data_IF_837497972049
#
_entry.id   IF_837497972049
#
_cell.length_a   1.000
_cell.length_b   1.000
_cell.length_c   1.000
_cell.angle_alpha   90.00
_cell.angle_beta   90.00
_cell.angle_gamma   90.00
#
_symmetry.space_group_name_H-M   'P 1'
#
loop_
_entity.id
_entity.type
_entity.pdbx_description
1 polymer ?
#
# COMPACT_ATOMS: atom_id res chain seq x y z
N UNK A 1 2.37 -28.21 4.01
CA UNK A 1 1.41 -27.47 3.54
C UNK A 1 1.36 -26.64 4.59
N UNK A 2 2.08 -25.19 4.46
CA UNK A 2 2.13 -24.27 5.50
C UNK A 2 0.86 -23.95 6.15
N UNK A 3 0.57 -23.47 7.36
CA UNK A 3 -0.34 -22.99 8.07
C UNK A 3 -1.55 -21.45 7.18
N UNK A 4 -2.66 -21.74 6.77
CA UNK A 4 -3.04 -20.17 6.77
C UNK A 4 -3.21 -19.29 7.70
N UNK A 5 -2.67 -17.95 7.49
CA UNK A 5 -2.76 -16.87 8.38
C UNK A 5 -1.18 -15.73 7.97
N UNK A 6 -1.30 -15.27 9.05
CA UNK A 6 -0.47 -14.29 9.43
C UNK A 6 0.91 -14.35 8.96
N UNK A 7 1.61 -14.33 7.72
CA UNK A 7 2.84 -13.94 7.62
C UNK A 7 3.72 -13.85 8.84
N UNK A 8 3.89 -13.28 9.67
CA UNK A 8 4.72 -13.20 11.13
C UNK A 8 5.08 -14.93 11.72
N UNK A 9 3.75 -15.87 11.72
CA UNK A 9 3.67 -16.82 12.11
C UNK A 9 3.92 -17.70 11.39
N UNK A 10 4.00 -17.77 9.80
CA UNK A 10 5.03 -18.49 8.91
C UNK A 10 6.62 -18.90 9.18
N UNK A 11 7.11 -17.97 9.64
CA UNK A 11 8.07 -18.00 9.81
C UNK A 11 8.85 -18.87 10.94
N UNK A 12 7.81 -19.08 12.02
CA UNK A 12 7.90 -20.37 13.01
C UNK A 12 7.60 -21.65 12.35
N UNK A 13 6.77 -21.57 11.26
CA UNK A 13 6.85 -22.49 10.21
C UNK A 13 7.38 -23.05 9.96
N UNK A 14 8.00 -21.86 8.54
CA UNK A 14 9.36 -22.09 8.00
C UNK A 14 11.01 -22.99 9.02
N UNK A 15 10.77 -22.16 9.79
CA UNK A 15 12.25 -22.83 10.68
C UNK A 15 11.71 -24.43 11.29
N UNK A 16 10.67 -24.61 11.66
CA UNK A 16 9.93 -25.81 12.16
C UNK A 16 10.15 -26.87 10.69
N UNK A 17 10.13 -26.85 9.32
CA UNK A 17 10.19 -27.12 8.39
C UNK A 17 11.68 -27.48 7.79
N UNK A 18 12.37 -26.62 7.65
CA UNK A 18 13.79 -26.96 7.92
C UNK A 18 13.93 -27.70 9.06
N UNK A 19 13.71 -27.98 10.19
CA UNK A 19 13.72 -29.03 11.08
C UNK A 19 13.70 -29.89 10.71
N UNK A 20 13.01 -30.22 9.95
CA UNK A 20 12.37 -31.37 9.25
C UNK A 20 12.64 -31.69 8.43
N UNK A 21 14.52 -31.29 7.97
CA UNK A 21 14.65 -31.39 6.51
C UNK A 21 14.07 -31.29 5.22
N UNK A 22 13.46 -30.55 5.14
CA UNK A 22 12.21 -29.49 3.77
C UNK A 22 13.54 -28.98 3.44
N UNK A 23 13.64 -28.72 1.77
CA UNK A 23 14.48 -28.47 1.30
C UNK A 23 13.89 -26.72 0.78
N UNK A 24 14.76 -25.87 0.69
CA UNK A 24 14.45 -24.47 -0.07
C UNK A 24 13.58 -24.51 -0.71
N UNK A 25 13.75 -24.99 -1.40
CA UNK A 25 12.46 -24.95 -3.04
C UNK A 25 11.13 -25.34 -2.31
N UNK A 26 11.27 -26.64 -1.55
CA UNK A 26 9.84 -27.26 -1.16
C UNK A 26 9.32 -26.22 -0.14
N UNK A 27 9.74 -25.59 0.88
CA UNK A 27 10.22 -24.25 1.15
C UNK A 27 8.86 -22.93 0.67
N UNK A 28 9.79 -22.99 0.05
CA UNK A 28 9.02 -21.77 -1.04
C UNK A 28 8.06 -22.50 -2.10
N UNK A 29 7.95 -23.42 -2.55
CA UNK A 29 6.79 -24.53 -3.55
C UNK A 29 5.64 -23.82 -1.89
N UNK A 30 5.97 -24.50 -1.18
CA UNK A 30 4.90 -24.61 0.32
C UNK A 30 4.23 -22.86 0.90
N UNK A 31 5.24 -21.84 0.79
CA UNK A 31 4.88 -20.35 0.63
C UNK A 31 4.18 -19.68 -0.65
N UNK A 32 4.40 -20.20 -1.58
CA UNK A 32 3.32 -19.98 -3.15
C UNK A 32 2.08 -20.61 -2.83
N UNK A 33 1.80 -21.88 -2.51
CA UNK A 33 0.77 -22.45 -2.20
C UNK A 33 -0.35 -21.64 -0.81
N UNK A 34 0.40 -21.94 -0.01
CA UNK A 34 -1.03 -21.10 1.07
C UNK A 34 -1.24 -19.62 0.57
N UNK A 35 -0.43 -19.21 -0.01
CA UNK A 35 -1.22 -17.13 -0.81
C UNK A 35 -2.42 -17.48 -1.03
N UNK A 36 -2.76 -18.16 -1.93
CA UNK A 36 -4.35 -18.46 -2.37
C UNK A 36 -5.48 -18.94 -1.50
N UNK A 37 -5.07 -19.41 0.04
CA UNK A 37 -5.87 -19.58 0.87
C UNK A 37 -5.65 -18.68 1.48
N UNK A 38 -4.36 -17.86 1.89
CA UNK A 38 -5.15 -16.31 2.60
C UNK A 38 -5.53 -15.33 1.67
N UNK A 39 -5.50 -15.18 0.32
CA UNK A 39 -6.24 -13.86 -0.29
C UNK A 39 -7.77 -14.63 -0.55
N UNK A 40 -8.16 -15.96 -1.21
CA UNK A 40 -9.54 -16.43 -1.18
C UNK A 40 -10.15 -16.53 0.11
N UNK A 41 -9.68 -17.44 0.85
CA UNK A 41 -10.32 -17.85 2.16
C UNK A 41 -10.18 -16.73 3.32
N UNK A 42 -9.17 -16.39 3.36
CA UNK A 42 -9.34 -16.17 5.38
C UNK A 42 -9.14 -14.66 5.11
N UNK A 43 -8.52 -13.72 3.89
CA UNK A 43 -9.01 -12.06 3.98
C UNK A 43 -9.85 -11.95 2.90
N UNK A 44 -10.44 -12.41 2.03
CA UNK A 44 -11.38 -12.49 1.22
C UNK A 44 -12.48 -12.91 1.81
N UNK A 45 -12.74 -13.87 2.81
CA UNK A 45 -13.65 -14.38 3.18
C UNK A 45 -14.77 -15.82 2.32
N UNK A 46 -14.17 -15.51 1.04
CA UNK A 46 -15.09 -16.07 -0.13
C UNK A 46 -14.97 -18.00 0.60
N UNK A 47 -15.74 -18.24 1.09
CA UNK A 47 -15.91 -19.96 1.36
C UNK A 47 -16.77 -20.77 0.00
N UNK A 48 -16.87 -20.04 -1.13
CA UNK A 48 -17.98 -20.77 -2.24
C UNK A 48 -17.00 -19.62 -3.36
N UNK A 49 -16.04 -20.25 -3.96
CA UNK A 49 -15.55 -19.34 -5.21
C UNK A 49 -16.40 -19.67 -6.18
N UNK A 50 -17.16 -20.81 -6.28
CA UNK A 50 -17.82 -20.89 -7.37
C UNK A 50 -19.26 -20.08 -7.44
N UNK A 51 -19.23 -19.38 -7.05
CA UNK A 51 -20.47 -18.42 -6.37
C UNK A 51 -20.13 -16.99 -7.37
N UNK A 52 -18.75 -16.89 -6.78
CA UNK A 52 -17.80 -15.34 -7.28
C UNK A 52 -18.10 -16.03 -9.15
N UNK A 53 -18.11 -16.52 -9.68
CA UNK A 53 -18.39 -16.70 -11.33
C UNK A 53 -16.98 -17.86 -11.49
N UNK A 54 -16.86 -17.34 -12.88
CA UNK A 54 -15.77 -18.21 -13.99
C UNK A 54 -15.27 -17.84 -14.59
N UNK A 55 -15.18 -16.71 -14.23
CA UNK A 55 -13.51 -15.40 -14.84
C UNK A 55 -13.13 -14.68 -13.86
N UNK A 56 -12.06 -15.03 -13.58
CA UNK A 56 -11.08 -14.71 -12.82
C UNK A 56 -9.98 -13.85 -13.49
N UNK A 57 -9.80 -12.33 -12.83
CA UNK A 57 -8.73 -12.08 -13.24
C UNK A 57 -7.70 -11.51 -12.25
N UNK A 58 -6.11 -12.36 -12.68
CA UNK A 58 -5.54 -11.69 -11.22
C UNK A 58 -4.69 -10.49 -11.37
N UNK A 59 -4.89 -9.88 -10.21
CA UNK A 59 -4.02 -8.51 -10.50
C UNK A 59 -3.34 -7.77 -9.47
N UNK A 60 -2.30 -7.21 -9.69
CA UNK A 60 -1.03 -6.92 -8.36
C UNK A 60 -0.13 -7.20 -8.68
N UNK A 61 0.80 -6.46 -8.34
CA UNK A 61 2.49 -7.09 -9.02
C UNK A 61 3.04 -8.21 -8.40
N UNK A 62 2.49 -8.84 -7.26
CA UNK A 62 3.06 -10.40 -6.92
C UNK A 62 2.14 -11.30 -8.23
N UNK A 63 1.57 -11.16 -8.86
CA UNK A 63 1.14 -11.75 -10.21
C UNK A 63 2.65 -12.07 -11.28
N UNK A 64 3.04 -11.26 -10.76
CA UNK A 64 4.81 -11.10 -11.55
C UNK A 64 5.27 -12.90 -11.52
N UNK A 65 5.37 -13.07 -10.27
CA UNK A 65 5.54 -14.12 -9.50
C UNK A 65 4.55 -15.33 -10.27
N UNK A 66 5.40 -16.59 -11.12
CA UNK A 66 5.13 -17.37 -11.75
C UNK A 66 4.80 -18.38 -11.05
N UNK A 67 5.36 -18.83 -10.16
CA UNK A 67 5.14 -20.01 -8.29
C UNK A 67 3.50 -19.62 -7.73
N UNK A 68 3.84 -17.81 -7.86
CA UNK A 68 2.07 -17.65 -7.26
C UNK A 68 0.94 -17.67 -7.99
N UNK A 69 1.73 -17.41 -9.53
CA UNK A 69 0.06 -17.59 -10.66
C UNK A 69 -0.32 -19.26 -10.95
N UNK A 70 1.24 -19.87 -10.56
CA UNK A 70 0.66 -21.36 -10.69
C UNK A 70 -0.39 -21.96 -9.47
N UNK A 71 0.10 -21.15 -8.69
CA UNK A 71 -0.36 -21.76 -7.19
C UNK A 71 -1.92 -20.47 -6.81
N UNK A 72 -1.97 -20.11 -7.64
CA UNK A 72 -3.64 -19.35 -7.54
C UNK A 72 -4.49 -19.46 -9.02
N UNK A 73 -3.84 -20.31 -9.93
CA UNK A 73 -4.43 -21.06 -10.71
C UNK A 73 -4.75 -22.23 -10.46
N UNK A 74 -4.27 -23.04 -9.87
CA UNK A 74 -4.39 -24.25 -9.28
C UNK A 74 -5.71 -24.46 -8.20
N UNK A 75 -5.30 -23.32 -6.79
CA UNK A 75 -6.52 -23.08 -6.16
C UNK A 75 -8.11 -23.05 -6.69
N UNK A 76 -7.72 -22.25 -7.97
CA UNK A 76 -9.24 -21.63 -8.75
C UNK A 76 -9.94 -23.30 -9.48
N UNK A 77 -8.91 -23.42 -10.15
CA UNK A 77 -9.82 -24.61 -11.19
C UNK A 77 -9.62 -25.71 -9.94
N UNK A 78 -9.19 -26.23 -8.77
CA UNK A 78 -10.17 -27.32 -7.73
C UNK A 78 -10.93 -26.65 -7.41
N UNK A 79 -11.28 -25.77 -7.09
CA UNK A 79 -12.78 -25.11 -6.66
C UNK A 79 -13.77 -25.17 -7.58
N UNK A 80 -13.24 -24.66 -9.14
CA UNK A 80 -14.10 -24.09 -10.13
C UNK A 80 -13.17 -24.92 -11.18
N UNK A 81 -13.85 -25.91 -11.67
CA UNK A 81 -13.29 -26.83 -12.70
C UNK A 81 -13.40 -25.68 -14.17
N UNK A 82 -13.20 -25.80 -14.94
CA UNK A 82 -12.81 -25.12 -16.55
C UNK A 82 -13.22 -23.37 -16.27
N UNK A 83 -13.07 -22.93 -14.91
CA UNK A 83 -12.42 -21.31 -14.63
C UNK A 83 -11.67 -20.89 -15.74
N UNK A 84 -11.93 -19.77 -16.48
CA UNK A 84 -11.16 -18.99 -17.35
C UNK A 84 -10.62 -18.20 -16.36
N UNK A 85 -9.12 -18.08 -16.23
CA UNK A 85 -7.91 -17.45 -15.30
C UNK A 85 -7.32 -16.51 -16.53
N UNK A 86 -7.08 -15.12 -16.23
CA UNK A 86 -6.26 -14.28 -16.88
C UNK A 86 -5.35 -13.63 -15.75
N UNK A 87 -4.25 -13.58 -15.91
CA UNK A 87 -3.26 -12.45 -15.50
C UNK A 87 -2.96 -11.43 -16.25
N UNK A 88 -3.61 -10.25 -15.69
CA UNK A 88 -3.39 -9.20 -16.80
C UNK A 88 -1.60 -8.87 -16.98
N UNK A 89 -1.82 -8.20 -18.24
CA UNK A 89 0.00 -7.85 -18.51
C UNK A 89 0.55 -6.73 -17.99
N UNK A 90 -0.86 -5.87 -17.51
CA UNK A 90 -0.19 -4.44 -16.20
C UNK A 90 -0.44 -4.87 -15.16
N UNK A 91 -0.26 -6.45 -14.71
CA UNK A 91 -1.02 -6.98 -13.29
C UNK A 91 -0.60 -5.90 -12.39
N UNK A 92 0.42 -5.61 -12.27
CA UNK A 92 1.29 -4.42 -11.38
C UNK A 92 0.82 -3.00 -11.28
N UNK A 93 0.43 -2.61 -12.70
CA UNK A 93 -0.03 -0.73 -12.75
C UNK A 93 -1.91 -0.86 -12.56
N UNK A 94 -2.19 -2.45 -12.75
CA UNK A 94 -3.68 -2.34 -12.83
C UNK A 94 -4.46 -1.32 -11.69
N UNK A 95 -3.95 -0.97 -10.72
CA UNK A 95 -4.54 0.10 -9.04
C UNK A 95 -4.98 1.63 -10.08
N UNK A 96 -3.80 1.75 -10.91
CA UNK A 96 -3.52 3.10 -11.40
C UNK A 96 -4.26 2.76 -12.91
N UNK A 97 -4.51 1.64 -13.29
CA UNK A 97 -4.80 1.76 -14.85
C UNK A 97 -6.82 1.96 -14.52
N UNK A 98 -6.89 1.15 -13.35
CA UNK A 98 -8.46 1.77 -12.27
C UNK A 98 -8.76 2.66 -12.11
N UNK A 99 -7.98 3.15 -11.06
CA UNK A 99 -7.90 5.21 -11.14
C UNK A 99 -7.98 5.59 -11.73
N UNK A 100 -7.54 5.60 -12.83
CA UNK A 100 -7.63 6.59 -14.23
C UNK A 100 -8.71 6.11 -14.92
N UNK A 101 -9.14 5.42 -14.96
CA UNK A 101 -10.70 4.96 -15.46
C UNK A 101 -12.07 5.39 -14.69
N UNK A 102 -11.92 4.99 -13.42
CA UNK A 102 -13.06 6.11 -12.85
C UNK A 102 -12.86 7.41 -12.20
N UNK A 103 -11.43 7.92 -12.92
CA UNK A 103 -11.66 9.37 -12.55
C UNK A 103 -11.64 9.99 -14.01
N UNK A 104 -11.64 9.39 -15.42
CA UNK A 104 -12.37 9.64 -16.52
C UNK A 104 -13.98 9.09 -16.30
N UNK A 105 -14.40 8.44 -15.99
CA UNK A 105 -15.96 8.70 -15.61
C UNK A 105 -16.63 9.75 -15.41
N UNK A 106 -15.50 10.08 -13.97
CA UNK A 106 -16.21 11.45 -13.27
C UNK A 106 -16.00 12.89 -13.88
N UNK A 107 -14.80 12.88 -14.79
CA UNK A 107 -14.68 14.18 -15.58
C UNK A 107 -16.01 13.87 -16.83
N UNK A 108 -16.30 12.68 -17.22
CA UNK A 108 -17.62 13.07 -18.25
C UNK A 108 -18.97 13.41 -17.62
N UNK A 109 -19.19 13.05 -16.56
CA UNK A 109 -20.16 13.78 -15.32
C UNK A 109 -20.04 14.60 -15.23
N UNK A 110 -19.05 15.85 -15.52
CA UNK A 110 -18.40 17.27 -15.19
C UNK A 110 -17.92 17.63 -13.68
N UNK A 111 -16.87 16.42 -13.61
CA UNK A 111 -16.48 16.67 -12.35
C UNK A 111 -15.44 17.65 -12.82
N UNK A 112 -15.21 18.57 -12.26
CA UNK A 112 -13.82 19.74 -12.51
C UNK A 112 -12.38 18.95 -12.18
N UNK A 113 -11.44 19.16 -13.54
CA UNK A 113 -10.27 18.48 -13.61
C UNK A 113 -9.59 19.28 -12.38
N UNK A 114 -8.60 19.14 -11.61
CA UNK A 114 -7.15 19.63 -10.91
C UNK A 114 -6.18 19.01 -10.99
N UNK A 115 -6.25 18.48 -12.23
CA UNK A 115 -4.58 18.27 -12.92
C UNK A 115 -4.43 19.28 -13.39
N UNK A 116 -2.94 20.14 -12.65
CA UNK A 116 -1.88 21.11 -13.18
C UNK A 116 -1.20 20.94 -14.40
N UNK A 117 -1.26 19.73 -15.14
CA UNK A 117 -0.22 19.19 -16.25
C UNK A 117 1.06 18.47 -16.12
N UNK A 118 1.83 18.36 -16.84
CA UNK A 118 2.82 17.18 -16.75
C UNK A 118 4.02 18.25 -16.40
N UNK A 119 4.11 19.43 -17.18
CA UNK A 119 5.00 20.59 -17.16
C UNK A 119 5.13 21.41 -15.63
N UNK A 120 3.98 21.22 -14.90
CA UNK A 120 3.64 21.74 -13.34
C UNK A 120 4.61 20.72 -12.76
N UNK A 121 4.57 19.37 -13.06
CA UNK A 121 5.26 18.15 -12.15
C UNK A 121 6.95 18.29 -12.78
N UNK A 122 7.33 18.42 -13.74
CA UNK A 122 8.72 18.81 -13.88
C UNK A 122 9.11 19.76 -13.70
N UNK A 123 8.41 21.12 -13.20
CA UNK A 123 9.26 21.82 -12.78
C UNK A 123 8.76 21.79 -11.04
N UNK A 124 8.80 21.07 -10.87
CA UNK A 124 8.56 21.06 -9.39
C UNK A 124 9.76 21.13 -8.38
N UNK A 125 9.59 22.05 -7.87
CA UNK A 125 10.57 21.47 -6.77
C UNK A 125 10.40 21.39 -5.82
N UNK A 126 11.38 20.63 -4.37
CA UNK A 126 10.61 19.71 -3.52
C UNK A 126 11.78 19.17 -3.08
N UNK A 127 12.23 18.84 -1.67
CA UNK A 127 13.30 18.54 -0.96
C UNK A 127 12.51 17.46 0.19
N UNK A 128 13.22 16.50 0.51
CA UNK A 128 12.79 15.29 1.26
C UNK A 128 13.67 14.75 1.79
N UNK A 129 12.88 15.21 3.38
CA UNK A 129 14.09 15.12 4.72
C UNK A 129 13.38 13.94 5.96
N UNK A 130 14.26 13.02 6.00
CA UNK A 130 13.88 12.14 7.18
C UNK A 130 15.22 11.99 8.29
N UNK A 131 15.50 12.44 9.52
CA UNK A 131 16.28 12.45 10.44
C UNK A 131 15.92 12.51 11.63
N UNK A 132 16.70 12.93 12.62
CA UNK A 132 16.18 12.77 14.34
C UNK A 132 15.11 14.14 14.47
N UNK A 133 15.39 15.01 13.77
CA UNK A 133 14.67 16.32 13.78
C UNK A 133 12.98 15.46 13.57
N UNK A 134 13.20 15.29 12.08
CA UNK A 134 11.66 14.78 11.77
C UNK A 134 10.95 13.85 12.69
N UNK A 135 11.52 12.92 13.38
CA UNK A 135 11.37 11.83 14.61
C UNK A 135 10.23 12.88 14.96
N UNK A 136 8.55 12.12 15.25
CA UNK A 136 7.71 12.27 16.34
C UNK A 136 7.46 12.05 17.59
N UNK A 137 7.55 13.10 18.64
CA UNK A 137 7.84 13.00 19.98
C UNK A 137 6.98 13.18 20.65
N UNK A 138 5.14 13.08 20.08
CA UNK A 138 4.15 13.13 20.63
C UNK A 138 3.85 11.83 21.69
N UNK A 139 4.41 11.07 21.47
CA UNK A 139 4.23 9.57 22.13
C UNK A 139 5.40 8.86 22.56
N UNK A 140 5.73 7.37 23.06
CA UNK A 140 6.88 6.81 23.32
C UNK A 140 7.17 5.95 22.17
N UNK A 141 6.33 5.76 20.77
CA UNK A 141 6.70 5.03 19.88
C UNK A 141 7.81 5.93 18.48
N UNK A 142 7.52 7.21 18.68
CA UNK A 142 8.46 7.75 18.51
C UNK A 142 8.78 7.65 16.66
N UNK A 143 7.54 7.62 16.26
CA UNK A 143 7.24 7.60 14.49
C UNK A 143 8.19 8.12 13.62
N UNK A 144 9.36 7.46 13.31
CA UNK A 144 10.10 8.37 11.71
C UNK A 144 9.25 9.16 10.96
N UNK A 145 9.61 10.22 10.78
CA UNK A 145 8.49 10.63 9.67
C UNK A 145 9.40 10.98 8.59
N UNK A 146 8.97 11.75 7.34
CA UNK A 146 9.52 12.12 6.15
C UNK A 146 9.20 13.57 6.03
N UNK A 147 9.62 14.67 6.28
CA UNK A 147 8.90 16.11 6.03
C UNK A 147 9.57 15.81 4.25
N UNK A 148 8.21 16.60 3.02
CA UNK A 148 8.72 16.67 2.00
C UNK A 148 8.02 18.18 1.62
N UNK A 149 9.17 19.36 1.77
CA UNK A 149 8.98 20.64 1.41
C UNK A 149 9.06 20.95 0.05
N UNK A 150 8.07 21.40 -0.61
CA UNK A 150 7.57 21.92 -2.52
C UNK A 150 7.39 23.08 -2.20
N UNK A 151 7.67 23.39 -3.11
CA UNK A 151 7.37 25.09 -3.37
C UNK A 151 6.56 25.04 -3.99
N UNK A 152 5.50 26.22 -3.30
CA UNK A 152 4.31 26.47 -3.85
C UNK A 152 4.01 27.80 -4.29
N UNK A 153 3.34 28.58 -5.22
CA UNK A 153 2.78 29.63 -4.88
C UNK A 153 2.01 30.31 -4.02
N UNK A 154 2.24 31.33 -2.91
CA UNK A 154 1.29 31.49 -1.82
C UNK A 154 2.08 30.53 -0.58
N UNK A 155 2.83 29.54 -0.50
CA UNK A 155 3.22 29.08 0.47
C UNK A 155 3.79 29.96 1.77
N UNK A 156 3.25 29.53 3.09
CA UNK A 156 3.37 30.27 4.33
C UNK A 156 4.42 30.10 4.64
N UNK A 157 5.41 29.25 4.59
CA UNK A 157 6.31 28.85 4.80
C UNK A 157 6.21 28.20 6.72
N UNK A 158 7.83 27.73 7.43
CA UNK A 158 7.54 27.92 8.68
C UNK A 158 8.35 28.45 9.22
N UNK A 159 8.47 29.51 10.03
CA UNK A 159 9.84 29.67 10.62
C UNK A 159 10.05 29.50 11.90
N UNK A 160 9.02 28.67 12.85
CA UNK A 160 9.01 28.33 14.38
C UNK A 160 8.97 27.01 14.37
N UNK A 161 9.50 26.37 13.08
CA UNK A 161 9.56 24.56 12.89
C UNK A 161 11.11 24.57 13.47
N UNK A 162 11.81 23.76 14.13
CA UNK A 162 13.22 22.91 13.83
C UNK A 162 13.75 22.91 13.16
N UNK A 163 12.77 22.63 11.83
CA UNK A 163 13.48 23.15 10.40
C UNK A 163 12.53 23.83 9.90
N UNK A 164 13.32 25.02 9.90
CA UNK A 164 12.70 26.32 9.24
C UNK A 164 12.36 26.17 7.45
N UNK A 165 10.99 26.71 7.28
CA UNK A 165 10.64 27.03 5.94
C UNK A 165 10.39 27.79 5.52
N UNK A 166 11.34 28.49 4.08
CA UNK A 166 11.04 29.91 3.82
C UNK A 166 9.49 30.00 3.12
N UNK A 167 9.63 31.10 3.01
CA UNK A 167 8.21 31.78 2.53
C UNK A 167 8.21 31.11 0.72
N UNK A 168 7.08 30.84 0.23
CA UNK A 168 6.45 30.12 -1.02
C UNK A 168 7.16 29.09 -0.82
N UNK A 169 6.61 28.33 0.27
CA UNK A 169 7.22 26.58 0.65
C UNK A 169 6.23 26.07 1.25
N UNK A 170 5.78 24.74 1.21
CA UNK A 170 4.72 24.33 2.24
C UNK A 170 5.49 22.85 2.00
N UNK A 171 5.22 22.40 3.46
CA UNK A 171 5.39 21.53 4.34
C UNK A 171 4.58 20.06 4.39
N UNK A 172 4.40 19.03 3.61
CA UNK A 172 3.60 17.90 3.79
C UNK A 172 4.73 17.07 4.81
N UNK A 173 4.02 16.17 5.74
CA UNK A 173 4.98 15.43 6.59
C UNK A 173 3.80 13.85 6.35
N UNK A 174 4.42 12.99 5.82
CA UNK A 174 4.73 11.61 5.55
C UNK A 174 4.83 10.70 6.56
N UNK A 175 4.08 9.85 7.31
CA UNK A 175 4.49 9.13 8.50
C UNK A 175 3.11 8.20 8.50
N UNK A 176 3.09 7.60 9.83
CA UNK A 176 2.27 6.53 9.98
C UNK A 176 0.54 7.14 9.65
N UNK A 177 -0.39 6.41 10.00
CA UNK A 177 -1.76 7.04 10.17
C UNK A 177 -2.20 7.39 11.02
N UNK A 178 -1.45 8.22 12.10
CA UNK A 178 -1.55 8.49 13.22
C UNK A 178 -1.91 10.14 12.76
N UNK A 179 -2.97 10.86 13.10
CA UNK A 179 -3.36 12.24 13.22
C UNK A 179 -2.35 13.15 13.74
N UNK A 180 -1.56 12.69 14.99
CA UNK A 180 -0.25 13.37 15.85
C UNK A 180 0.56 13.51 15.02
N UNK A 181 1.03 12.53 13.91
CA UNK A 181 2.05 12.33 13.11
C UNK A 181 2.45 13.42 12.66
N UNK A 182 0.90 13.73 11.92
CA UNK A 182 0.83 15.17 10.83
C UNK A 182 1.15 16.95 11.66
N UNK A 183 1.78 16.54 12.76
CA UNK A 183 1.70 18.18 13.65
C UNK A 183 3.18 18.53 13.91
N UNK A 184 3.76 19.61 13.95
CA UNK A 184 5.19 20.04 14.46
C UNK A 184 5.27 20.86 15.67
N UNK A 185 4.09 21.31 15.61
CA UNK A 185 3.46 22.16 16.97
C UNK A 185 2.99 21.67 17.96
N UNK A 186 2.71 22.22 19.16
CA UNK A 186 1.60 21.62 20.55
C UNK A 186 0.46 22.90 19.79
N UNK A 187 0.91 23.60 19.03
CA UNK A 187 -0.25 24.42 19.54
C UNK A 187 -1.43 23.57 18.42
N UNK A 188 -0.76 22.78 17.08
CA UNK A 188 -1.65 22.49 16.10
C UNK A 188 -1.87 21.46 16.96
N UNK A 189 -1.43 20.49 17.69
CA UNK A 189 -2.15 19.11 18.83
C UNK A 189 -3.61 19.89 19.16
N UNK A 190 -4.25 21.38 19.92
CA UNK A 190 -4.88 21.71 20.56
C UNK A 190 -6.63 21.47 19.55
N UNK A 191 -5.94 21.68 18.20
CA UNK A 191 -6.71 21.86 16.97
C UNK A 191 -7.67 20.63 16.84
N UNK A 192 -5.92 19.49 16.95
CA UNK A 192 -6.41 17.74 16.29
C UNK A 192 -7.26 17.56 17.64
N UNK A 193 -7.10 17.86 18.79
CA UNK A 193 -7.75 17.38 19.73
C UNK A 193 -9.42 17.54 19.63
N UNK A 194 -9.64 19.07 19.67
CA UNK A 194 -10.96 19.13 19.53
C UNK A 194 -11.67 18.45 18.24
N UNK A 195 -11.26 18.05 16.97
CA UNK A 195 -11.51 17.49 16.20
C UNK A 195 -11.68 15.74 16.52
N UNK A 196 -11.68 15.22 17.52
CA UNK A 196 -11.16 13.49 17.97
C UNK A 196 -11.97 13.91 19.47
N UNK A 197 -12.52 14.81 20.11
CA UNK A 197 -13.62 14.78 20.86
C UNK A 197 -15.05 14.96 19.85
#
# INVERSE_FOLDING_TARGET
>A
ALAMGCGVFLQSDIVNQQRKGWSADEIMASLAAVLPLNVWVYAGQLQNLAAAGRKFVLQGGTHRNLAVVKAQVDFVRDKVPNAEIVVHPYCGEAGAIGAALCAGEWLKQGAPSRFRGYDTIDALEYTSTTNEHTTCKWCPVSCKRTFIDVRMPGGKGRHWSKLPLAEGWERVISGNSCPKGLLEDVNEMKVVKHKLE
#
